data_IF_871481258381
#
_entry.id   IF_871481258381
#
_cell.length_a   1.000
_cell.length_b   1.000
_cell.length_c   1.000
_cell.angle_alpha   90.00
_cell.angle_beta   90.00
_cell.angle_gamma   90.00
#
_symmetry.space_group_name_H-M   'P 1'
#
loop_
_entity.id
_entity.type
_entity.pdbx_description
1 polymer ?
#
# COMPACT_ATOMS: atom_id res chain seq x y z
N UNK A 1 13.48 -26.30 -10.26
CA UNK A 1 12.49 -25.05 -10.88
C UNK A 1 12.52 -23.79 -10.62
N UNK A 2 11.93 -22.60 -11.26
CA UNK A 2 11.88 -21.18 -11.34
C UNK A 2 12.13 -21.15 -9.72
N UNK A 3 11.57 -21.33 -8.65
CA UNK A 3 11.37 -21.37 -6.99
C UNK A 3 12.68 -21.70 -6.77
N UNK A 4 13.30 -22.24 -6.96
CA UNK A 4 14.33 -22.93 -6.67
C UNK A 4 15.73 -22.07 -7.18
N UNK A 5 15.31 -21.60 -8.05
CA UNK A 5 16.25 -20.67 -8.64
C UNK A 5 16.58 -19.12 -7.54
N UNK A 6 15.07 -19.21 -7.76
CA UNK A 6 15.44 -17.52 -6.72
C UNK A 6 15.48 -17.64 -5.29
N UNK A 7 15.17 -18.90 -4.67
CA UNK A 7 15.52 -19.08 -3.59
C UNK A 7 17.38 -19.66 -3.25
N UNK A 8 18.32 -20.18 -4.63
CA UNK A 8 19.14 -19.84 -4.60
C UNK A 8 19.99 -18.39 -4.55
N UNK A 9 19.27 -17.46 -5.57
CA UNK A 9 19.57 -16.57 -6.37
C UNK A 9 19.77 -15.15 -4.65
N UNK A 10 18.66 -15.75 -3.91
CA UNK A 10 18.51 -14.64 -2.62
C UNK A 10 19.58 -14.39 -1.70
N UNK A 11 20.16 -15.58 -1.75
CA UNK A 11 21.21 -16.03 -0.40
C UNK A 11 20.74 -15.88 0.79
N UNK A 12 21.39 -14.62 1.50
CA UNK A 12 21.36 -14.26 2.73
C UNK A 12 19.93 -13.60 3.51
N UNK A 13 19.45 -13.49 2.42
CA UNK A 13 18.16 -11.85 2.23
C UNK A 13 18.62 -10.93 2.67
N UNK A 14 19.43 -10.53 2.99
CA UNK A 14 20.31 -9.05 3.20
C UNK A 14 20.31 -7.98 2.70
N UNK A 15 19.80 -7.28 2.88
CA UNK A 15 19.53 -5.62 2.25
C UNK A 15 18.41 -5.48 0.80
N UNK A 16 17.86 -6.58 1.61
CA UNK A 16 16.38 -7.20 0.03
C UNK A 16 14.89 -5.82 0.73
N UNK A 17 14.32 -5.35 0.21
CA UNK A 17 12.90 -4.84 0.37
C UNK A 17 11.74 -5.51 0.70
N UNK A 18 12.31 -6.97 1.09
CA UNK A 18 11.54 -8.04 1.68
C UNK A 18 10.15 -8.57 1.17
N UNK A 19 9.35 -7.26 0.63
CA UNK A 19 7.57 -6.98 0.71
C UNK A 19 7.73 -6.56 -1.14
N UNK A 20 6.94 -7.18 -1.81
CA UNK A 20 6.75 -6.30 -2.83
C UNK A 20 5.12 -5.88 -2.94
N UNK A 21 4.43 -5.28 -3.43
CA UNK A 21 3.24 -4.18 -3.58
C UNK A 21 2.12 -5.35 -3.04
N UNK A 22 1.97 -5.80 -2.13
CA UNK A 22 1.51 -7.01 -1.50
C UNK A 22 1.28 -7.55 -0.11
N UNK A 23 1.37 -7.39 0.93
CA UNK A 23 1.49 -6.95 2.47
C UNK A 23 0.64 -8.13 2.98
N UNK A 24 1.12 -9.44 3.46
CA UNK A 24 0.62 -10.54 4.24
C UNK A 24 1.17 -9.88 5.91
N UNK A 25 -0.12 -10.27 6.63
CA UNK A 25 0.34 -9.87 8.09
C UNK A 25 -0.59 -11.31 8.63
N UNK A 26 0.01 -12.04 9.20
CA UNK A 26 -0.68 -12.84 9.79
C UNK A 26 -1.87 -13.89 9.09
N UNK A 27 -2.81 -13.53 9.21
CA UNK A 27 -3.98 -14.22 8.58
C UNK A 27 -4.58 -13.00 7.49
N UNK A 28 -4.32 -11.80 7.82
CA UNK A 28 -4.30 -10.59 6.85
C UNK A 28 -3.28 -10.41 5.79
N UNK A 29 -4.12 -9.88 4.59
CA UNK A 29 -3.65 -9.77 2.96
C UNK A 29 -3.96 -8.21 2.63
N UNK A 30 -3.20 -7.26 2.80
CA UNK A 30 -3.10 -5.42 2.45
C UNK A 30 -3.19 -5.48 1.11
N UNK A 31 -3.64 -4.95 0.29
CA UNK A 31 -2.79 -4.50 -1.00
C UNK A 31 -3.16 -2.94 -1.28
N UNK A 32 -2.11 -2.48 -2.09
CA UNK A 32 -1.92 -0.75 -1.87
C UNK A 32 -1.33 -0.29 -3.13
N UNK A 33 -2.07 -0.18 -4.21
CA UNK A 33 -1.24 0.98 -5.22
C UNK A 33 -1.82 2.32 -4.93
N UNK A 34 -0.48 3.16 -5.18
CA UNK A 34 -0.67 4.54 -5.38
C UNK A 34 0.12 4.94 -6.69
N UNK A 35 -0.69 6.11 -6.59
CA UNK A 35 0.03 6.80 -8.15
C UNK A 35 -0.42 8.57 -7.86
N UNK A 36 0.89 8.83 -7.88
CA UNK A 36 1.27 10.28 -7.63
C UNK A 36 0.68 11.45 -9.02
N UNK A 37 -0.03 11.20 -9.49
CA UNK A 37 -0.73 11.66 -11.14
C UNK A 37 -0.98 12.93 -11.13
N UNK A 38 -0.96 13.64 -10.36
CA UNK A 38 -2.03 14.86 -9.81
C UNK A 38 -3.79 14.71 -10.28
N UNK A 39 -4.06 13.37 -9.85
CA UNK A 39 -5.93 13.34 -9.36
C UNK A 39 -6.48 12.94 -8.40
N UNK A 40 -7.17 13.35 -7.67
CA UNK A 40 -7.69 12.66 -6.80
C UNK A 40 -8.54 11.38 -6.79
N UNK A 41 -8.61 10.30 -6.30
CA UNK A 41 -9.12 9.13 -6.06
C UNK A 41 -9.16 8.14 -5.23
N UNK A 42 -9.78 7.21 -4.81
CA UNK A 42 -9.88 6.32 -3.69
C UNK A 42 -10.95 4.82 -4.18
N UNK A 43 -10.25 4.06 -4.21
CA UNK A 43 -10.93 2.51 -4.68
C UNK A 43 -10.91 2.14 -3.48
N UNK A 44 -11.65 1.55 -2.70
CA UNK A 44 -11.72 1.11 -1.38
C UNK A 44 -12.29 -0.64 -1.24
N UNK A 45 -11.86 -1.75 -1.30
CA UNK A 45 -12.09 -2.44 -1.09
C UNK A 45 -11.75 -3.05 0.39
N UNK A 46 -11.89 -2.85 1.52
CA UNK A 46 -11.92 -3.18 2.91
C UNK A 46 -13.09 -3.04 3.46
N UNK A 47 -13.18 -4.51 3.85
CA UNK A 47 -15.42 -4.44 5.13
C UNK A 47 -14.21 -5.06 6.17
N UNK A 48 -15.07 -3.56 7.08
CA UNK A 48 -14.44 -3.99 8.55
C UNK A 48 -15.84 -4.51 9.54
N UNK A 49 -15.92 -5.33 10.05
CA UNK A 49 -17.42 -6.03 10.79
C UNK A 49 -17.54 -5.81 12.34
N UNK A 50 -16.31 -5.29 12.63
CA UNK A 50 -16.44 -4.62 14.13
C UNK A 50 -16.63 -3.00 14.31
N UNK A 51 -17.23 -2.80 14.86
CA UNK A 51 -17.65 -1.12 15.46
C UNK A 51 -16.05 -0.53 15.43
N UNK A 52 -15.25 -1.24 16.22
CA UNK A 52 -14.25 -0.46 16.79
C UNK A 52 -12.99 -1.32 16.85
N UNK A 53 -11.70 -0.79 16.58
CA UNK A 53 -10.45 -1.72 16.76
C UNK A 53 -9.76 -0.70 18.03
N UNK A 54 -9.97 -1.18 19.27
CA UNK A 54 -9.66 -0.26 20.43
C UNK A 54 -10.60 0.82 20.77
N UNK A 55 -10.24 1.77 20.73
CA UNK A 55 -10.86 3.42 20.66
C UNK A 55 -11.28 3.65 18.91
N UNK A 56 -10.54 3.54 18.23
CA UNK A 56 -10.47 4.02 16.56
C UNK A 56 -11.89 3.01 16.18
N UNK A 57 -12.63 4.32 15.41
CA UNK A 57 -13.78 3.58 15.20
C UNK A 57 -13.25 2.95 13.67
N UNK A 58 -13.88 1.89 12.78
CA UNK A 58 -13.46 0.92 12.31
C UNK A 58 -13.41 2.10 10.16
N UNK A 59 -14.82 2.83 10.88
CA UNK A 59 -14.91 3.66 9.51
C UNK A 59 -13.85 4.97 9.10
N UNK A 60 -13.14 5.44 10.11
CA UNK A 60 -12.27 6.48 10.10
C UNK A 60 -10.95 6.16 9.43
N UNK A 61 -10.69 4.75 9.20
CA UNK A 61 -9.74 4.41 8.30
C UNK A 61 -9.88 4.94 6.59
N UNK A 62 -11.18 4.43 6.34
CA UNK A 62 -11.64 4.98 4.87
C UNK A 62 -11.40 6.54 4.42
N UNK A 63 -12.14 6.98 6.11
CA UNK A 63 -11.88 8.39 5.97
C UNK A 63 -10.40 9.18 6.04
N UNK A 64 -9.57 8.61 6.41
CA UNK A 64 -8.14 8.59 6.79
C UNK A 64 -7.44 8.55 5.08
N UNK A 65 -8.09 7.26 4.41
CA UNK A 65 -7.27 7.41 2.97
C UNK A 65 -7.98 8.43 2.15
N UNK A 66 -9.31 8.45 2.17
CA UNK A 66 -10.03 9.27 1.22
C UNK A 66 -9.33 11.27 1.33
N UNK A 67 -9.31 11.30 2.80
CA UNK A 67 -8.69 12.49 2.97
C UNK A 67 -7.43 12.48 2.65
N UNK A 68 -6.60 11.62 2.52
CA UNK A 68 -5.14 11.93 2.10
C UNK A 68 -5.14 11.80 0.87
N UNK A 69 -6.12 10.86 -0.01
CA UNK A 69 -5.93 10.87 -1.23
C UNK A 69 -6.45 12.04 -2.24
N UNK A 70 -7.11 13.30 -1.51
CA UNK A 70 -7.91 14.43 -1.40
C UNK A 70 -7.12 15.70 -1.97
N UNK A 71 -6.44 15.03 -0.25
CA UNK A 71 -5.09 16.32 0.13
C UNK A 71 -3.88 16.01 -1.20
N UNK A 72 -3.39 15.30 -1.09
CA UNK A 72 -2.49 14.64 -2.25
C UNK A 72 -2.57 14.92 -3.37
N UNK A 73 -3.65 14.87 -3.88
CA UNK A 73 -4.14 14.97 -5.01
C UNK A 73 -3.42 13.76 -6.35
N UNK A 74 -3.53 12.55 -5.14
CA UNK A 74 -2.88 11.14 -5.63
C UNK A 74 -4.21 9.74 -5.81
N UNK A 75 -4.26 9.18 -6.78
CA UNK A 75 -5.18 8.31 -6.67
C UNK A 75 -4.79 6.87 -5.89
N UNK A 76 -5.63 5.89 -5.13
CA UNK A 76 -5.76 4.93 -4.47
C UNK A 76 -6.51 3.83 -4.61
N UNK A 77 -5.69 3.13 -4.86
CA UNK A 77 -7.12 1.43 -4.52
C UNK A 77 -5.76 0.82 -3.57
N UNK A 78 -6.88 0.57 -2.89
CA UNK A 78 -6.91 -0.14 -1.53
C UNK A 78 -7.53 -1.58 -1.31
N UNK A 79 -6.68 -2.69 -1.05
CA UNK A 79 -7.96 -4.05 -0.87
C UNK A 79 -7.18 -4.51 0.44
N UNK A 80 -7.36 -5.19 1.49
CA UNK A 80 -7.46 -6.14 2.55
C UNK A 80 -8.49 -7.17 3.04
N UNK A 81 -7.99 -8.34 3.25
CA UNK A 81 -9.24 -9.40 3.47
C UNK A 81 -8.41 -10.03 5.02
N UNK A 82 -9.11 -10.37 5.52
CA UNK A 82 -8.62 -11.28 7.03
C UNK A 82 -9.87 -11.44 7.98
N UNK A 83 -9.13 -12.22 8.67
CA UNK A 83 -10.36 -12.10 9.67
C UNK A 83 -10.11 -11.54 11.04
N UNK A 84 -8.78 -10.89 11.76
CA UNK A 84 -8.45 -10.16 12.81
C UNK A 84 -8.45 -8.90 12.16
N UNK A 85 -9.56 -7.94 12.40
CA UNK A 85 -9.17 -6.44 11.45
C UNK A 85 -8.16 -5.54 12.39
N UNK A 86 -7.32 -5.73 13.53
CA UNK A 86 -6.47 -5.13 14.36
C UNK A 86 -5.33 -5.44 13.17
N UNK A 87 -5.17 -6.96 12.65
CA UNK A 87 -4.11 -7.31 11.63
C UNK A 87 -4.53 -6.66 10.48
N UNK A 88 -5.53 -6.38 9.71
CA UNK A 88 -6.38 -5.74 8.47
C UNK A 88 -5.75 -4.30 8.32
N UNK A 89 -6.21 -3.97 9.69
CA UNK A 89 -5.77 -2.07 9.53
C UNK A 89 -4.01 -2.18 9.77
N UNK A 90 -3.55 -2.66 10.50
CA UNK A 90 -2.40 -2.81 10.68
C UNK A 90 -1.08 -2.87 9.60
N UNK A 91 -1.98 -4.26 8.86
CA UNK A 91 -1.30 -4.58 7.43
C UNK A 91 -1.76 -3.50 6.09
N UNK A 92 -2.54 -2.91 6.02
CA UNK A 92 -3.03 -1.73 5.53
C UNK A 92 -2.02 -0.47 5.64
N UNK A 93 -1.65 0.18 6.73
CA UNK A 93 -0.87 1.10 6.75
C UNK A 93 0.24 0.59 6.42
N UNK A 94 1.18 -0.78 6.72
CA UNK A 94 2.18 -1.36 6.54
C UNK A 94 2.54 -1.00 4.88
N UNK A 95 1.21 -1.61 4.23
CA UNK A 95 1.46 -1.82 2.84
C UNK A 95 0.83 -0.46 2.00
N UNK A 96 0.67 0.67 2.75
CA UNK A 96 0.59 2.19 2.47
C UNK A 96 1.95 2.71 2.08
N UNK A 97 2.43 2.77 3.40
CA UNK A 97 3.65 3.50 3.89
C UNK A 97 4.91 3.21 2.37
N UNK A 98 4.79 1.59 2.29
CA UNK A 98 5.72 0.62 1.61
C UNK A 98 5.78 1.49 -0.05
N UNK A 99 4.42 1.12 -0.64
CA UNK A 99 3.71 1.29 -1.35
C UNK A 99 4.25 3.19 -2.02
N UNK A 100 3.81 3.92 -0.72
CA UNK A 100 4.37 5.29 -1.22
C UNK A 100 5.86 5.73 -0.81
N UNK A 101 7.14 4.81 -0.12
CA UNK A 101 8.02 4.90 -0.30
C UNK A 101 8.85 4.69 -1.35
N UNK A 102 7.97 3.75 -2.47
CA UNK A 102 8.40 3.60 -3.40
C UNK A 102 8.25 4.82 -4.30
N UNK A 103 6.79 5.17 -4.50
CA UNK A 103 6.59 6.38 -5.18
C UNK A 103 6.99 7.15 -5.40
N UNK A 104 7.25 7.83 -3.78
CA UNK A 104 8.12 9.25 -3.95
C UNK A 104 10.31 9.15 -3.98
N UNK A 105 10.71 7.56 -4.38
CA UNK A 105 11.60 7.23 -4.52
C UNK A 105 12.20 8.37 -5.69
N UNK A 106 13.15 9.08 -5.84
CA UNK A 106 14.16 9.68 -6.67
C UNK A 106 14.53 8.93 -7.75
N UNK A 107 14.49 9.00 -8.56
CA UNK A 107 15.78 8.32 -9.72
C UNK A 107 16.68 8.21 -10.10
N UNK A 108 16.70 9.75 -10.07
CA UNK A 108 18.28 10.08 -10.32
C UNK A 108 18.38 10.85 -11.89
N UNK A 109 16.95 10.62 -12.50
CA UNK A 109 16.95 11.36 -13.70
C UNK A 109 16.67 12.69 -14.27
N UNK A 110 16.31 12.71 -13.33
CA UNK A 110 15.42 14.19 -13.25
C UNK A 110 14.47 14.77 -14.31
N UNK A 111 13.97 13.60 -14.54
CA UNK A 111 12.88 13.46 -15.74
C UNK A 111 11.31 13.25 -15.63
N UNK A 112 10.77 14.26 -15.71
CA UNK A 112 9.36 14.24 -15.24
C UNK A 112 8.28 13.08 -15.76
N UNK A 113 8.03 12.07 -15.23
CA UNK A 113 7.14 10.77 -15.29
C UNK A 113 5.93 11.15 -16.41
N UNK A 114 5.76 11.58 -17.13
CA UNK A 114 4.14 11.68 -17.45
C UNK A 114 4.84 12.10 -19.23
N UNK A 115 3.62 11.11 -19.92
CA UNK A 115 3.97 11.52 -21.36
C UNK A 115 3.37 12.84 -21.86
N UNK A 116 2.53 13.51 -21.08
CA UNK A 116 2.43 14.75 -21.47
C UNK A 116 2.84 16.01 -20.87
N UNK A 117 3.69 16.00 -20.12
CA UNK A 117 5.14 16.61 -20.37
C UNK A 117 4.29 17.63 -18.98
N UNK A 118 3.36 17.57 -18.50
CA UNK A 118 2.69 17.98 -17.00
C UNK A 118 2.47 17.00 -15.67
N UNK A 119 2.15 17.15 -15.31
CA UNK A 119 1.50 16.28 -13.91
C UNK A 119 0.80 17.13 -12.87
#
# INVERSE_FOLDING_TARGET
CLGEALWKALGMKKGIERFGFMLPMDDSLAQVAIDLGGRAGLVWNVRFIREKIGEMPTELFYHFFKSFSDSAMCNLNIKSEGMNEHHMAEALFKAFARALRIAVRQTGSGILPTTKGIL
#
